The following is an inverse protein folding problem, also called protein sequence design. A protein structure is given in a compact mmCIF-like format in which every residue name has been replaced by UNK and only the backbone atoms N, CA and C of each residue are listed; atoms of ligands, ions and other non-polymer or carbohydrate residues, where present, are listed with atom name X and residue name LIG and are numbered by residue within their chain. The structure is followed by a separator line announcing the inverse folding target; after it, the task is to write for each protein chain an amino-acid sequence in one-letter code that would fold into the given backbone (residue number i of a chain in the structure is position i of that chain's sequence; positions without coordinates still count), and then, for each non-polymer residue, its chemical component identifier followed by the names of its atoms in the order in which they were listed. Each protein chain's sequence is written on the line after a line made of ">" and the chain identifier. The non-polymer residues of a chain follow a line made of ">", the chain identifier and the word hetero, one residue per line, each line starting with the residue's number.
data_IF_482788625417
#
_entry.id   IF_482788625417
#
_cell.length_a   1.000
_cell.length_b   1.000
_cell.length_c   1.000
_cell.angle_alpha   90.00
_cell.angle_beta   90.00
_cell.angle_gamma   90.00
#
_symmetry.space_group_name_H-M   'P 1'
#
loop_
_entity.id
_entity.type
_entity.pdbx_description
1 polymer ?
#
# COMPACT_ATOMS: atom_id res chain seq x y z
N UNK A 1 1.22 -23.38 -44.61
CA UNK A 1 1.55 -22.13 -43.74
C UNK A 1 2.99 -21.83 -44.29
N UNK A 2 3.02 -20.52 -44.08
CA UNK A 2 4.17 -19.79 -44.70
C UNK A 2 5.32 -19.33 -43.07
N UNK A 3 6.31 -19.90 -43.33
CA UNK A 3 7.23 -19.57 -41.83
C UNK A 3 7.48 -18.30 -41.30
N UNK A 4 6.58 -17.09 -42.31
CA UNK A 4 6.29 -15.88 -41.91
C UNK A 4 4.93 -15.69 -40.83
N UNK A 5 3.86 -16.69 -41.13
CA UNK A 5 2.90 -16.74 -40.27
C UNK A 5 3.30 -17.26 -39.14
N UNK A 6 3.86 -17.81 -38.44
CA UNK A 6 4.80 -18.44 -37.61
C UNK A 6 5.44 -17.28 -36.79
N UNK A 7 6.36 -16.29 -37.74
CA UNK A 7 6.83 -15.69 -36.88
C UNK A 7 6.16 -13.95 -36.06
N UNK A 8 4.95 -13.83 -36.94
CA UNK A 8 4.06 -13.39 -36.61
C UNK A 8 3.25 -13.75 -35.15
N UNK A 9 2.80 -15.01 -35.10
CA UNK A 9 1.90 -15.39 -34.26
C UNK A 9 3.36 -15.25 -32.90
N UNK A 10 4.72 -15.55 -32.89
CA UNK A 10 5.37 -15.69 -31.69
C UNK A 10 5.48 -14.43 -31.73
N UNK A 11 5.98 -13.28 -32.16
CA UNK A 11 5.94 -11.78 -31.70
C UNK A 11 4.68 -11.45 -31.02
N UNK A 12 3.17 -11.70 -31.01
CA UNK A 12 2.12 -11.30 -30.71
C UNK A 12 2.08 -11.98 -29.29
N UNK A 13 2.32 -13.53 -29.09
CA UNK A 13 2.52 -13.93 -28.20
C UNK A 13 3.77 -13.48 -26.78
N UNK A 14 4.77 -12.89 -27.68
CA UNK A 14 5.69 -12.44 -26.46
C UNK A 14 4.99 -10.86 -26.26
N UNK A 15 4.81 -10.46 -26.96
CA UNK A 15 3.76 -8.66 -26.48
C UNK A 15 2.74 -9.25 -25.79
N UNK A 16 1.84 -9.73 -25.88
CA UNK A 16 1.25 -10.29 -24.39
C UNK A 16 1.59 -10.36 -22.90
N UNK A 17 2.61 -10.98 -22.85
CA UNK A 17 3.22 -11.54 -21.56
C UNK A 17 4.07 -10.56 -21.05
N UNK A 18 4.35 -9.20 -21.55
CA UNK A 18 5.34 -8.20 -21.31
C UNK A 18 4.06 -7.42 -20.72
N UNK A 19 2.60 -7.49 -20.75
CA UNK A 19 1.76 -6.58 -19.79
C UNK A 19 1.12 -7.59 -18.83
N UNK A 20 1.00 -8.50 -18.21
CA UNK A 20 1.11 -9.01 -16.85
C UNK A 20 1.84 -7.64 -15.96
N UNK A 21 1.28 -6.58 -15.38
CA UNK A 21 1.57 -5.51 -15.07
C UNK A 21 1.57 -6.52 -13.45
N UNK A 22 2.73 -6.05 -13.19
CA UNK A 22 3.03 -5.95 -11.49
C UNK A 22 2.43 -4.96 -10.56
N UNK A 23 0.95 -5.73 -10.59
CA UNK A 23 0.02 -4.96 -9.71
C UNK A 23 0.77 -4.29 -8.21
N UNK A 24 1.03 -3.24 -8.24
CA UNK A 24 1.62 -2.51 -6.96
C UNK A 24 0.90 -1.45 -6.30
N UNK A 25 -0.33 -1.92 -6.39
CA UNK A 25 -1.56 -0.93 -5.72
C UNK A 25 -1.72 -1.68 -4.64
N UNK A 26 -1.83 -1.00 -3.93
CA UNK A 26 -2.97 -1.72 -2.26
C UNK A 26 -4.00 -1.32 -2.92
N UNK A 27 -4.70 -2.03 -3.01
CA UNK A 27 -6.23 -1.81 -3.36
C UNK A 27 -6.66 -1.82 -2.11
N UNK A 28 -7.35 0.03 -2.10
CA UNK A 28 -8.21 0.41 -0.37
C UNK A 28 -9.07 -0.88 -0.63
N UNK A 29 -8.71 -1.02 0.89
CA UNK A 29 -9.96 -1.98 1.08
C UNK A 29 -11.42 -1.01 1.41
N UNK A 30 -12.02 -1.33 0.40
CA UNK A 30 -13.52 -1.00 -0.47
C UNK A 30 -14.38 -2.46 -0.01
N UNK A 31 -14.89 -2.64 1.27
CA UNK A 31 -16.12 -4.04 1.13
C UNK A 31 -17.32 -3.06 2.09
N UNK A 32 -18.42 -3.18 0.68
CA UNK A 32 -19.34 -3.55 1.29
C UNK A 32 -20.00 -4.70 1.56
N UNK A 33 -19.66 -5.41 2.78
CA UNK A 33 -19.94 -6.75 2.86
C UNK A 33 -20.86 -7.25 3.77
N UNK A 34 -21.92 -7.55 3.86
CA UNK A 34 -23.22 -7.76 4.89
C UNK A 34 -23.55 -6.66 5.63
N UNK A 35 -22.91 -6.36 6.88
CA UNK A 35 -23.61 -5.29 7.93
C UNK A 35 -22.50 -3.90 8.03
N UNK A 36 -21.33 -4.12 7.43
CA UNK A 36 -20.49 -3.33 7.35
C UNK A 36 -20.21 -2.87 6.26
N UNK A 37 -19.25 -1.59 5.90
CA UNK A 37 -18.72 -1.25 4.98
C UNK A 37 -17.45 -0.37 5.36
N UNK A 38 -16.18 -0.87 4.65
CA UNK A 38 -14.61 -0.62 5.65
C UNK A 38 -14.41 0.23 4.62
N UNK A 39 -13.79 1.21 5.12
CA UNK A 39 -12.61 1.94 4.08
C UNK A 39 -11.80 2.55 4.54
N UNK A 40 -10.55 2.21 3.90
CA UNK A 40 -9.04 2.42 3.70
C UNK A 40 -8.15 2.04 3.13
N UNK A 41 -6.51 2.55 3.33
CA UNK A 41 -5.26 2.44 3.14
C UNK A 41 -3.87 1.83 4.02
N UNK A 42 -3.10 1.25 3.91
CA UNK A 42 -2.25 0.70 4.18
C UNK A 42 -0.85 0.90 3.81
N UNK A 43 -0.51 2.48 3.93
CA UNK A 43 0.94 2.83 3.36
C UNK A 43 2.20 2.44 4.00
N UNK A 44 3.44 1.84 3.38
CA UNK A 44 4.19 1.11 3.68
C UNK A 44 4.93 2.42 3.96
N UNK A 45 5.21 3.42 3.83
CA UNK A 45 5.66 5.18 4.05
C UNK A 45 5.16 5.66 5.43
N UNK A 46 3.76 5.47 5.69
CA UNK A 46 3.46 6.01 6.95
C UNK A 46 3.51 5.15 8.30
N UNK A 47 3.40 5.88 9.35
CA UNK A 47 3.20 5.10 10.66
C UNK A 47 1.96 4.86 11.82
N UNK A 48 0.90 5.69 10.78
CA UNK A 48 -0.38 5.77 11.53
C UNK A 48 -1.02 5.34 9.95
N UNK A 49 -2.40 4.84 10.41
CA UNK A 49 -2.88 4.30 9.04
C UNK A 49 -4.72 4.68 9.61
N UNK A 50 -5.88 4.81 8.62
CA UNK A 50 -6.72 5.22 9.39
C UNK A 50 -7.50 4.14 8.69
N UNK A 51 -8.70 3.71 9.43
CA UNK A 51 -9.35 2.74 8.97
C UNK A 51 -10.94 3.36 8.81
N UNK A 52 -11.75 3.66 8.08
CA UNK A 52 -13.19 4.08 8.48
C UNK A 52 -14.46 2.61 8.54
N UNK A 53 -15.51 2.52 9.49
CA UNK A 53 -16.07 1.34 9.70
C UNK A 53 -17.19 2.36 9.85
N UNK A 54 -18.44 1.82 8.94
CA UNK A 54 -19.97 2.22 8.82
C UNK A 54 -20.30 0.82 8.91
N UNK A 55 -22.07 1.06 9.66
CA UNK A 55 -22.95 0.19 9.54
C UNK A 55 -23.70 0.53 8.42
N UNK A 56 -23.87 -0.61 7.64
CA UNK A 56 -24.70 -0.40 6.67
C UNK A 56 -26.20 -0.75 7.00
N UNK A 57 -26.66 -1.17 7.83
CA UNK A 57 -27.97 -1.18 8.06
C UNK A 57 -28.42 0.17 8.79
N UNK A 58 -27.63 1.40 9.71
CA UNK A 58 -28.03 2.56 10.66
C UNK A 58 -28.31 3.50 8.84
N UNK A 59 -29.49 4.39 8.98
CA UNK A 59 -29.70 5.57 8.25
C UNK A 59 -28.48 6.25 8.39
N UNK A 60 -28.16 7.30 6.92
CA UNK A 60 -26.81 7.91 7.69
C UNK A 60 -27.30 9.92 7.98
N UNK A 61 -28.06 9.81 9.23
CA UNK A 61 -28.69 10.61 10.18
C UNK A 61 -27.03 10.79 11.23
N UNK A 62 -26.99 11.98 12.07
CA UNK A 62 -26.29 12.00 12.79
C UNK A 62 -26.56 10.93 14.28
N UNK A 63 -27.94 10.75 14.86
CA UNK A 63 -28.91 10.38 15.67
C UNK A 63 -27.86 8.70 15.57
N UNK A 64 -28.27 7.92 14.20
CA UNK A 64 -27.57 6.49 13.77
C UNK A 64 -26.53 6.65 13.76
N UNK A 65 -25.73 7.12 13.69
CA UNK A 65 -24.58 6.77 13.44
C UNK A 65 -23.44 7.54 14.51
N UNK A 66 -23.62 8.20 15.59
CA UNK A 66 -23.30 8.76 16.86
C UNK A 66 -22.37 7.29 17.94
N UNK A 67 -23.36 6.33 17.54
CA UNK A 67 -22.24 4.99 18.04
C UNK A 67 -22.62 3.63 16.98
N UNK A 68 -21.37 3.08 17.32
CA UNK A 68 -20.84 2.25 16.67
C UNK A 68 -20.90 0.71 17.57
N UNK A 69 -21.58 -0.42 17.22
CA UNK A 69 -21.27 -1.82 17.77
C UNK A 69 -20.33 -2.10 16.97
N UNK A 70 -18.93 -2.01 16.82
CA UNK A 70 -18.10 -2.43 16.76
C UNK A 70 -16.63 -2.67 17.44
N UNK A 71 -16.26 -4.06 17.65
CA UNK A 71 -14.97 -4.27 17.86
C UNK A 71 -13.88 -4.59 16.19
N UNK A 72 -13.28 -3.65 16.31
CA UNK A 72 -12.15 -3.85 14.95
C UNK A 72 -10.51 -3.93 15.33
N UNK A 73 -10.01 -5.11 14.74
CA UNK A 73 -9.00 -6.20 15.17
C UNK A 73 -7.98 -5.92 13.86
N UNK A 74 -7.15 -6.00 13.81
CA UNK A 74 -5.53 -6.08 12.84
C UNK A 74 -4.82 -6.75 13.23
N UNK A 75 -5.10 -8.07 12.82
CA UNK A 75 -4.17 -9.37 12.54
C UNK A 75 -2.82 -9.58 11.39
N UNK A 76 -1.82 -9.26 12.13
CA UNK A 76 -0.48 -9.31 11.00
C UNK A 76 -0.40 -11.46 10.90
N UNK A 77 -0.73 -12.31 9.73
CA UNK A 77 -0.77 -13.10 9.79
C UNK A 77 -0.01 -14.50 9.84
N UNK A 78 1.66 -13.10 9.04
CA UNK A 78 3.06 -14.28 8.84
C UNK A 78 3.47 -14.00 10.39
N UNK A 79 2.88 -12.98 11.10
CA UNK A 79 3.76 -12.90 12.58
C UNK A 79 2.89 -13.04 13.57
N UNK A 80 1.76 -13.30 13.84
CA UNK A 80 0.51 -14.15 14.45
C UNK A 80 0.64 -12.61 15.34
N UNK A 81 0.38 -11.36 14.89
CA UNK A 81 0.14 -10.52 15.88
C UNK A 81 -0.94 -10.30 16.12
N UNK A 82 -2.00 -9.87 16.78
CA UNK A 82 -3.19 -8.83 16.88
C UNK A 82 -3.46 -8.24 17.58
N UNK A 83 -4.11 -6.99 17.04
CA UNK A 83 -4.03 -5.41 17.94
C UNK A 83 -5.86 -5.19 17.86
N UNK A 84 -6.02 -5.25 18.59
CA UNK A 84 -7.52 -4.25 18.83
C UNK A 84 -7.35 -2.47 18.29
N UNK A 85 -8.15 -1.94 17.62
CA UNK A 85 -7.92 -0.80 16.92
C UNK A 85 -8.60 0.58 17.98
N UNK A 86 -8.34 1.52 18.34
CA UNK A 86 -8.77 2.74 18.92
C UNK A 86 -9.64 3.12 17.79
N UNK A 87 -11.29 3.80 18.05
CA UNK A 87 -12.20 4.48 17.50
C UNK A 87 -11.71 5.90 17.97
N UNK A 88 -11.86 6.83 16.66
CA UNK A 88 -12.25 8.35 16.78
C UNK A 88 -13.09 8.42 15.67
N UNK A 89 -13.84 9.58 16.14
CA UNK A 89 -15.69 9.88 15.56
C UNK A 89 -15.13 11.48 15.53
N UNK A 90 -15.74 11.80 14.74
CA UNK A 90 -15.51 12.59 13.70
C UNK A 90 -16.87 13.13 13.03
N UNK A 91 -17.92 14.25 13.05
CA UNK A 91 -18.98 14.70 12.22
C UNK A 91 -17.92 15.53 11.06
N UNK A 92 -19.12 14.68 10.33
CA UNK A 92 -18.83 15.33 8.89
C UNK A 92 -20.36 15.40 8.12
N UNK A 93 -20.68 16.89 7.59
CA UNK A 93 -22.04 17.10 7.14
C UNK A 93 -23.18 16.42 7.77
N UNK A 94 -23.81 16.91 8.97
CA UNK A 94 -24.51 16.11 9.97
C UNK A 94 -24.23 14.70 10.47
N UNK A 95 -23.25 13.63 10.26
CA UNK A 95 -22.80 12.12 9.60
C UNK A 95 -21.50 11.66 10.49
N UNK A 96 -21.76 10.65 11.87
CA UNK A 96 -20.65 10.87 12.69
C UNK A 96 -20.04 9.69 11.58
N UNK A 97 -18.53 9.53 11.51
CA UNK A 97 -17.58 8.50 10.82
C UNK A 97 -16.51 8.18 12.43
N UNK A 98 -16.80 6.98 12.06
CA UNK A 98 -15.78 6.37 13.30
C UNK A 98 -14.62 5.65 12.47
N UNK A 99 -13.42 6.37 13.05
CA UNK A 99 -12.65 5.92 11.91
C UNK A 99 -11.60 5.37 13.28
N UNK A 100 -10.96 3.99 12.80
CA UNK A 100 -10.03 3.41 13.30
C UNK A 100 -8.76 4.05 13.47
N UNK A 101 -7.54 4.14 14.04
CA UNK A 101 -6.44 4.41 14.23
C UNK A 101 -5.17 2.66 14.34
N UNK A 102 -4.58 3.16 13.66
CA UNK A 102 -3.30 2.10 13.51
C UNK A 102 -1.85 2.33 13.52
N UNK A 103 -1.33 2.55 14.59
CA UNK A 103 -0.34 3.31 14.44
C UNK A 103 1.34 2.27 14.67
N UNK A 104 0.99 1.31 14.51
CA UNK A 104 2.67 0.41 14.05
C UNK A 104 3.08 0.52 12.04
N UNK A 105 4.16 0.31 12.25
CA UNK A 105 4.60 0.79 10.54
C UNK A 105 4.19 -1.10 10.35
N UNK A 106 3.57 -1.30 8.55
CA UNK A 106 2.82 -1.89 8.05
C UNK A 106 4.94 -2.63 7.52
N UNK A 107 4.44 -3.52 7.94
CA UNK A 107 5.61 -4.67 6.87
C UNK A 107 5.55 -5.24 5.75
N UNK A 108 6.42 -4.76 4.87
CA UNK A 108 6.45 -4.97 3.17
C UNK A 108 6.11 -6.47 3.18
N UNK A 109 5.39 -7.59 2.25
CA UNK A 109 5.48 -8.67 2.06
C UNK A 109 4.55 -9.40 3.07
N UNK A 110 3.95 -8.60 4.34
CA UNK A 110 3.19 -9.56 5.34
C UNK A 110 1.83 -9.27 4.80
N UNK A 111 1.19 -10.42 5.30
CA UNK A 111 -0.47 -10.36 4.88
C UNK A 111 -1.11 -10.15 6.21
N UNK A 112 -2.23 -9.31 6.07
CA UNK A 112 -2.89 -8.30 6.99
C UNK A 112 -3.78 -8.75 6.89
N UNK A 113 -5.06 -9.41 8.16
CA UNK A 113 -6.18 -9.79 8.25
C UNK A 113 -6.64 -8.61 9.33
N UNK A 114 -7.57 -7.67 8.53
CA UNK A 114 -9.10 -6.81 9.23
C UNK A 114 -9.93 -7.41 9.30
N UNK A 115 -10.42 -7.54 11.20
CA UNK A 115 -11.75 -7.69 11.02
C UNK A 115 -12.44 -7.00 11.85
N UNK A 116 -13.97 -6.75 11.68
CA UNK A 116 -14.99 -5.99 12.27
C UNK A 116 -16.06 -7.18 12.94
N UNK A 117 -16.04 -6.96 14.12
CA UNK A 117 -17.31 -7.81 14.73
C UNK A 117 -18.19 -6.83 15.91
N UNK A 118 -19.31 -7.90 15.23
CA UNK A 118 -20.39 -6.72 16.51
C UNK A 118 -20.32 -7.90 17.58
N UNK A 119 -21.10 -7.00 18.71
CA UNK A 119 -21.51 -7.74 19.71
C UNK A 119 -22.51 -9.03 20.02
N UNK A 120 -22.97 -9.13 18.93
CA UNK A 120 -23.55 -10.84 18.57
C UNK A 120 -23.12 -11.69 17.97
N UNK A 121 -21.55 -11.36 17.68
CA UNK A 121 -20.85 -12.22 16.91
C UNK A 121 -20.78 -12.56 15.54
N UNK A 122 -21.28 -11.46 15.08
CA UNK A 122 -21.28 -11.35 13.46
C UNK A 122 -19.72 -10.34 13.16
N UNK A 123 -19.37 -11.12 12.35
CA UNK A 123 -17.84 -10.74 12.01
C UNK A 123 -18.11 -10.49 10.35
N UNK A 124 -17.01 -9.43 9.80
CA UNK A 124 -16.84 -9.68 8.67
C UNK A 124 -14.66 -9.23 8.91
N UNK A 125 -14.50 -9.88 7.65
CA UNK A 125 -12.97 -9.72 7.50
C UNK A 125 -12.93 -9.73 6.06
N UNK A 126 -11.36 -8.54 5.87
CA UNK A 126 -10.48 -8.43 4.98
C UNK A 126 -9.35 -8.71 4.79
N UNK A 127 -8.72 -9.27 4.16
CA UNK A 127 -7.32 -9.85 4.30
C UNK A 127 -6.76 -8.85 2.80
N UNK A 128 -5.42 -8.27 3.04
CA UNK A 128 -4.59 -7.67 2.47
C UNK A 128 -2.93 -8.28 2.47
N UNK A 129 -2.50 -8.27 1.03
CA UNK A 129 -1.02 -8.20 1.28
C UNK A 129 -0.43 -6.79 0.71
N UNK A 130 0.86 -6.74 2.02
CA UNK A 130 1.37 -5.65 1.79
C UNK A 130 2.16 -5.45 0.32
N UNK A 131 2.61 -5.02 -0.31
CA UNK A 131 3.56 -4.47 -1.47
C UNK A 131 4.80 -4.67 -0.89
N UNK A 132 5.47 -5.10 -2.04
CA UNK A 132 7.16 -5.13 -1.71
C UNK A 132 7.79 -3.93 -1.68
N UNK A 133 8.74 -3.89 -0.57
CA UNK A 133 8.95 -2.70 -0.35
C UNK A 133 10.13 -2.40 -1.75
N UNK A 134 10.68 -1.34 -2.81
CA UNK A 134 11.57 -1.14 -3.95
C UNK A 134 12.72 -0.68 -3.11
N UNK A 135 13.97 -1.67 -3.54
CA UNK A 135 15.00 -1.18 -2.89
C UNK A 135 15.81 -0.52 -3.91
N UNK A 136 15.80 0.95 -3.74
CA UNK A 136 17.20 1.52 -4.89
C UNK A 136 18.23 1.02 -5.38
N UNK A 137 18.92 0.20 -6.39
CA UNK A 137 19.90 0.15 -6.47
C UNK A 137 20.61 1.02 -7.51
N UNK A 138 22.02 1.27 -7.31
CA UNK A 138 22.69 2.45 -7.45
C UNK A 138 23.84 1.87 -8.18
N UNK A 139 24.35 1.48 -9.19
CA UNK A 139 25.65 1.27 -9.91
C UNK A 139 26.52 2.48 -10.62
N UNK A 140 27.51 2.48 -10.88
CA UNK A 140 28.12 3.13 -11.52
C UNK A 140 28.36 2.45 -13.03
N UNK A 141 27.74 3.28 -14.13
CA UNK A 141 28.12 2.73 -15.44
C UNK A 141 28.90 3.16 -15.73
N UNK A 142 30.28 2.28 -15.88
CA UNK A 142 31.72 2.22 -16.22
C UNK A 142 32.50 2.90 -15.53
N UNK A 143 33.54 2.65 -15.21
CA UNK A 143 34.48 3.66 -14.08
C UNK A 143 35.17 4.23 -14.97
N UNK A 144 34.93 5.11 -16.23
CA UNK A 144 35.41 6.11 -16.84
C UNK A 144 34.95 7.51 -16.11
N UNK A 145 35.66 8.48 -16.19
CA UNK A 145 35.49 10.05 -15.20
C UNK A 145 34.19 10.84 -15.83
N UNK A 146 33.24 10.28 -16.94
CA UNK A 146 31.93 10.92 -16.92
C UNK A 146 30.89 9.09 -16.61
N UNK A 147 30.86 9.46 -15.50
CA UNK A 147 29.84 8.15 -15.07
C UNK A 147 28.22 8.56 -14.90
N UNK A 148 27.69 8.10 -16.26
CA UNK A 148 26.20 8.71 -16.44
C UNK A 148 25.63 7.42 -15.31
N UNK A 149 24.43 7.88 -14.49
CA UNK A 149 23.85 7.30 -13.39
C UNK A 149 23.03 6.80 -13.76
N UNK A 150 22.41 5.53 -14.28
CA UNK A 150 21.11 4.70 -14.28
C UNK A 150 20.45 4.81 -13.47
N UNK A 151 19.18 5.18 -13.67
CA UNK A 151 18.19 4.36 -11.75
C UNK A 151 16.86 4.55 -12.63
N UNK A 152 16.68 2.77 -12.08
CA UNK A 152 15.43 2.05 -12.30
C UNK A 152 14.54 2.32 -11.16
N UNK A 153 13.44 2.35 -11.46
CA UNK A 153 12.41 1.87 -9.97
C UNK A 153 11.57 1.56 -10.59
N UNK A 154 10.95 0.08 -9.63
CA UNK A 154 9.60 0.05 -9.87
C UNK A 154 8.29 0.95 -10.17
N UNK A 155 7.48 1.21 -10.51
CA UNK A 155 6.28 1.77 -10.58
C UNK A 155 6.29 2.02 -9.50
N UNK A 156 5.85 3.56 -9.07
CA UNK A 156 5.61 4.05 -7.61
C UNK A 156 4.49 5.17 -7.76
N UNK A 157 3.48 5.45 -7.34
CA UNK A 157 2.69 6.19 -7.17
C UNK A 157 3.40 7.31 -5.67
N UNK A 158 3.70 8.51 -6.40
CA UNK A 158 3.77 9.76 -5.12
C UNK A 158 4.69 9.72 -4.66
N UNK A 159 6.21 9.06 -4.64
CA UNK A 159 7.16 9.23 -4.57
C UNK A 159 8.43 10.72 -4.64
N UNK A 160 9.04 11.11 -3.48
CA UNK A 160 9.94 11.92 -3.71
C UNK A 160 11.31 11.57 -3.82
N UNK A 161 12.24 11.83 -4.74
CA UNK A 161 13.67 11.24 -5.04
C UNK A 161 14.34 12.22 -5.00
N UNK A 162 15.21 12.11 -3.54
CA UNK A 162 16.02 12.72 -3.35
C UNK A 162 17.66 12.27 -3.78
N UNK A 163 18.42 13.06 -4.81
CA UNK A 163 20.10 12.52 -5.26
C UNK A 163 20.60 13.71 -4.36
N UNK A 164 21.25 13.24 -3.83
CA UNK A 164 22.55 13.96 -3.37
C UNK A 164 23.88 13.69 -3.52
N UNK A 165 24.45 14.36 -4.63
CA UNK A 165 25.75 14.13 -5.15
C UNK A 165 27.10 15.26 -4.21
N UNK A 166 27.94 14.19 -4.03
CA UNK A 166 29.35 14.48 -3.29
C UNK A 166 30.27 14.62 -4.47
N UNK A 167 31.00 15.50 -5.18
CA UNK A 167 32.39 15.74 -5.34
C UNK A 167 32.87 15.61 -4.37
N UNK A 168 34.55 14.70 -4.15
CA UNK A 168 35.18 14.63 -3.86
C UNK A 168 36.39 15.45 -5.08
N UNK A 169 36.83 16.64 -3.93
CA UNK A 169 37.49 17.57 -4.68
C UNK A 169 38.91 17.21 -3.64
N UNK A 170 39.66 16.20 -4.64
CA UNK A 170 41.16 15.93 -4.05
C UNK A 170 41.97 17.25 -4.02
N UNK A 171 42.10 18.18 -3.24
CA UNK A 171 43.05 18.99 -2.89
C UNK A 171 44.33 18.80 -3.30
N UNK A 172 44.55 19.14 -4.31
CA UNK A 172 45.87 19.53 -4.98
C UNK A 172 47.08 20.47 -4.85
N UNK A 173 47.19 20.16 -2.95
CA UNK A 173 48.36 21.25 -2.47
C UNK A 173 49.48 20.13 -1.81
N UNK A 174 50.32 20.23 -3.18
CA UNK A 174 51.72 19.87 -2.75
C UNK A 174 52.72 20.84 -3.71
N UNK A 175 52.94 21.98 -3.55
CA UNK A 175 54.27 22.54 -4.49
C UNK A 175 55.50 22.11 -4.18
N UNK A 176 55.65 22.04 -5.34
CA UNK A 176 57.23 21.76 -5.68
C UNK A 176 57.94 23.39 -6.88
#
# INVERSE_FOLDING_TARGET
>A
MTTKDSLFILISVLVCVGFSSCDNSLDPIDLETGIYSIYGFLDLNEQTHYIRVRDLNAPFTIEATDSLDATVSLQNLDRGSTVILDSRVWDHEGVNHHTFVYNNQIIPNDTYRLAVERSDGFAVNATITAPTKPEPHVAPLNQNCYVPVDFEMEPLFGSTVVLQTGVRLDDDEEEK
#
